data_IF_377559371798
#
_entry.id   IF_377559371798
#
_cell.length_a   1.000
_cell.length_b   1.000
_cell.length_c   1.000
_cell.angle_alpha   90.00
_cell.angle_beta   90.00
_cell.angle_gamma   90.00
#
_symmetry.space_group_name_H-M   'P 1'
#
loop_
_entity.id
_entity.type
_entity.pdbx_description
1 polymer ?
#
# COMPACT_ATOMS: atom_id res chain seq x y z
N UNK A 1 9.84 -25.12 42.94
CA UNK A 1 10.27 -24.53 41.35
C UNK A 1 10.75 -23.45 40.74
N UNK A 2 11.82 -23.89 39.99
CA UNK A 2 12.83 -22.38 39.57
C UNK A 2 12.12 -21.83 38.82
N UNK A 3 10.98 -20.65 38.91
CA UNK A 3 10.80 -19.39 37.90
C UNK A 3 11.92 -19.24 36.55
N UNK A 4 11.91 -19.82 35.75
CA UNK A 4 12.86 -19.96 34.65
C UNK A 4 12.68 -17.67 33.89
N UNK A 5 13.06 -17.05 34.40
CA UNK A 5 13.09 -15.51 33.55
C UNK A 5 13.14 -16.01 32.55
N UNK A 6 12.16 -15.79 31.53
CA UNK A 6 12.71 -15.17 30.07
C UNK A 6 12.91 -14.09 30.24
N UNK A 7 13.98 -13.50 29.92
CA UNK A 7 14.34 -11.71 28.90
C UNK A 7 13.90 -11.87 27.95
N UNK A 8 12.73 -11.31 27.44
CA UNK A 8 12.87 -11.18 25.97
C UNK A 8 13.59 -9.55 25.75
N UNK A 9 13.99 -9.99 24.69
CA UNK A 9 15.25 -8.61 24.49
C UNK A 9 14.34 -8.09 23.46
N UNK A 10 13.85 -6.78 22.84
CA UNK A 10 13.51 -6.24 21.86
C UNK A 10 14.65 -5.54 21.07
N UNK A 11 14.62 -6.26 20.21
CA UNK A 11 16.03 -5.91 19.24
C UNK A 11 15.41 -4.68 18.22
N UNK A 12 15.92 -3.29 18.36
CA UNK A 12 16.08 -2.23 17.18
C UNK A 12 17.26 -2.82 16.46
N UNK A 13 16.72 -3.05 14.93
CA UNK A 13 17.43 -3.15 14.07
C UNK A 13 17.93 -1.51 13.28
N UNK A 14 18.38 -1.10 13.56
CA UNK A 14 19.10 0.51 13.03
C UNK A 14 20.38 0.30 12.26
N UNK A 15 19.35 0.39 10.57
CA UNK A 15 20.79 0.44 9.60
C UNK A 15 21.15 1.58 9.06
N UNK A 16 22.87 1.73 9.24
CA UNK A 16 23.34 3.00 8.81
C UNK A 16 23.31 2.82 6.64
N UNK A 17 22.62 4.15 6.18
CA UNK A 17 22.77 4.31 5.09
C UNK A 17 23.60 5.35 4.71
N UNK A 18 24.38 4.77 3.82
CA UNK A 18 25.37 6.39 3.57
C UNK A 18 24.82 7.24 2.09
N UNK A 19 24.73 8.52 1.94
CA UNK A 19 24.37 9.13 0.77
C UNK A 19 25.65 9.54 0.29
N UNK A 20 25.84 9.68 -0.80
CA UNK A 20 27.34 10.61 -1.92
C UNK A 20 26.30 11.81 -2.04
N UNK A 21 26.69 13.09 -1.73
CA UNK A 21 26.21 13.89 -1.94
C UNK A 21 27.04 14.81 -2.91
N UNK A 22 28.26 14.67 -3.39
CA UNK A 22 28.88 15.33 -3.90
C UNK A 22 29.31 14.27 -5.43
N UNK A 23 28.63 14.34 -6.29
CA UNK A 23 28.90 13.59 -7.44
C UNK A 23 30.02 12.97 -7.65
N UNK A 24 29.71 11.62 -8.67
CA UNK A 24 30.82 10.68 -9.44
C UNK A 24 31.85 9.91 -8.28
N UNK A 25 32.16 10.18 -7.12
CA UNK A 25 32.73 9.34 -6.74
C UNK A 25 32.40 8.28 -5.63
N UNK A 26 31.99 7.34 -6.13
CA UNK A 26 31.70 5.64 -5.44
C UNK A 26 33.00 5.06 -4.58
N UNK A 27 33.51 5.78 -3.23
CA UNK A 27 34.01 4.81 -2.81
C UNK A 27 33.68 4.06 -2.01
N UNK A 28 34.18 2.96 -2.35
CA UNK A 28 33.88 1.54 -1.86
C UNK A 28 34.41 1.16 -0.41
N UNK A 29 33.33 1.52 -0.22
CA UNK A 29 33.67 1.46 2.03
C UNK A 29 32.57 -0.23 2.37
N UNK A 30 33.29 -1.01 2.79
CA UNK A 30 32.44 -1.93 3.17
C UNK A 30 31.70 -1.75 4.17
N UNK A 31 30.62 -1.86 4.25
CA UNK A 31 29.03 -1.38 5.22
C UNK A 31 28.69 -3.15 5.94
N UNK A 32 28.97 -3.23 7.16
CA UNK A 32 28.26 -4.35 7.43
C UNK A 32 26.80 -4.78 7.13
N UNK A 33 26.48 -5.81 6.11
CA UNK A 33 25.91 -5.84 5.61
C UNK A 33 25.08 -6.92 6.89
N UNK A 34 24.37 -6.45 7.37
CA UNK A 34 23.27 -7.49 8.15
C UNK A 34 21.72 -7.50 7.70
N UNK A 35 21.78 -8.62 7.26
CA UNK A 35 20.72 -9.18 6.75
C UNK A 35 19.33 -8.67 8.10
N UNK A 36 18.42 -8.25 7.05
CA UNK A 36 17.64 -7.46 7.85
C UNK A 36 16.34 -8.61 7.88
N UNK A 37 15.31 -8.98 8.73
CA UNK A 37 14.43 -10.02 9.18
C UNK A 37 13.25 -9.47 9.53
N UNK A 38 12.01 -9.71 8.24
CA UNK A 38 10.72 -9.28 8.74
C UNK A 38 9.89 -10.49 9.09
N UNK A 39 9.06 -10.86 10.07
CA UNK A 39 7.96 -11.66 10.52
C UNK A 39 6.48 -11.53 9.60
N UNK A 40 6.38 -12.08 9.02
CA UNK A 40 4.67 -12.37 8.06
C UNK A 40 3.69 -12.35 9.62
N UNK A 41 2.67 -11.71 9.54
CA UNK A 41 1.42 -11.80 9.92
C UNK A 41 1.94 -10.80 11.87
N UNK A 42 3.11 -9.97 11.43
CA UNK A 42 3.05 -9.46 12.32
C UNK A 42 3.37 -8.05 11.81
N UNK A 43 3.36 -6.96 12.43
CA UNK A 43 3.57 -5.71 12.08
C UNK A 43 5.56 -5.52 12.37
N UNK A 44 6.51 -5.26 11.35
CA UNK A 44 8.06 -5.03 11.73
C UNK A 44 8.54 -3.47 11.55
N UNK A 45 8.92 -3.16 12.36
CA UNK A 45 9.35 -1.33 12.14
C UNK A 45 10.94 -1.88 11.77
N UNK A 46 11.60 -1.50 10.85
CA UNK A 46 13.07 -1.11 10.24
C UNK A 46 13.41 0.46 10.33
N UNK A 47 14.31 0.36 11.31
CA UNK A 47 15.05 1.56 11.58
C UNK A 47 16.47 2.14 10.83
N UNK A 48 16.42 3.19 9.78
CA UNK A 48 17.42 3.36 9.28
C UNK A 48 17.71 4.76 9.25
N UNK A 49 19.54 4.55 9.46
CA UNK A 49 20.01 6.25 9.47
C UNK A 49 20.81 6.56 8.57
N UNK A 50 20.35 7.64 8.40
CA UNK A 50 21.09 8.39 7.10
C UNK A 50 22.34 9.05 7.07
N UNK A 51 23.67 8.72 6.59
CA UNK A 51 24.28 9.53 6.99
C UNK A 51 25.23 9.89 5.64
N UNK A 52 25.72 11.09 5.80
CA UNK A 52 26.95 11.19 4.56
C UNK A 52 28.27 10.35 4.41
N UNK A 53 29.20 10.44 3.91
CA UNK A 53 30.51 9.94 3.31
C UNK A 53 31.57 10.20 4.49
N UNK A 54 31.11 11.08 5.52
CA UNK A 54 32.10 11.26 7.17
C UNK A 54 31.39 10.82 8.27
N UNK A 55 30.40 9.76 7.44
CA UNK A 55 29.16 9.04 8.64
C UNK A 55 29.06 9.90 9.40
N UNK A 56 28.36 11.44 9.24
CA UNK A 56 27.43 12.15 10.41
C UNK A 56 26.03 11.95 9.24
N UNK A 57 25.08 12.41 10.74
CA UNK A 57 23.83 12.11 10.48
C UNK A 57 23.64 12.71 9.30
N UNK A 58 22.62 12.67 8.51
CA UNK A 58 21.99 13.47 7.18
C UNK A 58 20.65 14.18 7.52
N UNK A 59 20.43 15.66 7.57
CA UNK A 59 18.78 15.67 7.59
C UNK A 59 18.54 15.80 6.52
N UNK A 60 17.47 14.92 6.38
CA UNK A 60 16.72 14.47 5.10
C UNK A 60 14.93 14.85 5.61
N UNK A 61 14.85 15.60 6.38
CA UNK A 61 13.29 15.83 6.92
C UNK A 61 12.26 16.36 5.76
N UNK A 62 12.77 17.25 5.21
CA UNK A 62 12.43 17.29 3.38
C UNK A 62 12.39 16.86 2.24
N UNK A 63 13.12 15.73 2.29
CA UNK A 63 13.34 14.45 1.43
C UNK A 63 11.93 13.61 1.92
N UNK A 64 11.12 13.06 0.24
CA UNK A 64 10.45 12.04 0.27
C UNK A 64 11.63 10.85 0.03
N UNK A 65 11.51 9.88 1.38
CA UNK A 65 11.97 8.75 0.68
C UNK A 65 10.96 7.54 0.76
N UNK A 66 11.21 6.30 -0.11
CA UNK A 66 10.56 5.42 -0.47
C UNK A 66 11.16 4.09 -0.03
N UNK A 67 10.73 2.71 0.18
CA UNK A 67 11.49 1.71 -0.29
C UNK A 67 11.02 0.71 -0.98
N UNK A 68 11.28 0.08 -1.64
CA UNK A 68 10.56 -0.95 -2.73
C UNK A 68 10.81 -2.11 -2.51
N UNK A 69 10.44 -3.72 -2.06
CA UNK A 69 10.54 -4.90 -2.14
C UNK A 69 10.91 -5.39 -3.55
N UNK A 70 11.98 -5.91 -3.93
CA UNK A 70 12.25 -6.56 -5.26
C UNK A 70 12.19 -8.28 -4.72
N UNK A 71 11.60 -9.00 -5.44
CA UNK A 71 12.07 -10.83 -5.90
C UNK A 71 13.09 -10.69 -7.08
N UNK A 72 14.31 -11.19 -6.19
CA UNK A 72 15.51 -11.49 -6.69
C UNK A 72 15.88 -12.34 -7.61
N UNK A 73 15.06 -13.28 -8.06
CA UNK A 73 14.26 -14.08 -9.14
C UNK A 73 14.07 -13.02 -10.19
N UNK A 74 12.73 -13.04 -10.21
CA UNK A 74 11.69 -12.60 -11.04
C UNK A 74 11.89 -11.13 -11.45
N UNK A 75 12.97 -10.45 -10.69
CA UNK A 75 13.07 -9.04 -10.82
C UNK A 75 11.97 -8.35 -10.90
N UNK A 76 10.75 -8.35 -10.06
CA UNK A 76 9.32 -8.02 -9.90
C UNK A 76 9.66 -7.57 -8.84
N UNK A 77 9.11 -6.14 -8.71
CA UNK A 77 8.15 -5.62 -7.57
C UNK A 77 7.24 -5.70 -6.71
N UNK A 78 7.35 -6.38 -5.47
CA UNK A 78 6.66 -7.07 -5.02
C UNK A 78 5.42 -5.31 -4.13
N UNK A 79 6.55 -4.99 -3.63
CA UNK A 79 5.45 -3.41 -2.83
C UNK A 79 6.73 -2.15 -2.90
N UNK A 80 5.59 -1.37 -2.85
CA UNK A 80 6.05 -0.10 -2.34
C UNK A 80 6.05 0.61 -0.94
N UNK A 81 6.81 1.53 -0.42
CA UNK A 81 6.05 2.12 0.86
C UNK A 81 6.62 3.34 1.05
N UNK A 82 6.09 4.46 1.31
CA UNK A 82 6.85 5.59 2.58
C UNK A 82 7.47 5.53 3.51
N UNK A 83 8.93 6.04 3.99
CA UNK A 83 9.39 5.66 4.49
C UNK A 83 8.80 7.06 5.79
N UNK A 84 8.48 7.00 6.45
CA UNK A 84 7.88 7.81 7.97
C UNK A 84 9.39 8.15 8.83
N UNK A 85 9.49 9.99 8.44
CA UNK A 85 10.59 10.59 9.46
C UNK A 85 10.09 10.51 10.78
N UNK A 86 11.40 9.92 11.47
CA UNK A 86 11.27 10.52 13.11
C UNK A 86 11.68 11.46 13.69
N UNK A 87 11.93 11.66 14.53
CA UNK A 87 11.92 12.94 15.18
C UNK A 87 13.68 13.34 15.88
N UNK A 88 14.42 12.03 15.31
CA UNK A 88 15.93 11.94 15.10
C UNK A 88 16.29 12.10 13.61
N UNK A 89 17.43 13.47 13.53
CA UNK A 89 17.92 13.59 12.53
C UNK A 89 18.50 12.53 11.71
N UNK A 90 18.68 12.55 10.38
CA UNK A 90 18.66 11.21 9.69
C UNK A 90 18.64 9.99 9.97
N UNK A 91 17.15 10.04 10.94
CA UNK A 91 16.73 8.80 10.82
C UNK A 91 15.24 8.53 10.05
N UNK A 92 14.90 7.28 9.81
CA UNK A 92 13.66 7.68 8.82
C UNK A 92 13.42 5.89 9.46
N UNK A 93 11.84 5.45 9.48
CA UNK A 93 11.61 4.12 9.65
C UNK A 93 10.48 3.93 8.52
N UNK A 94 10.78 2.61 8.45
CA UNK A 94 9.93 1.34 7.36
C UNK A 94 8.81 0.91 8.29
N UNK A 95 7.60 1.18 8.36
CA UNK A 95 6.52 -0.31 8.64
C UNK A 95 5.81 -0.96 7.78
N UNK A 96 6.58 -2.10 7.80
CA UNK A 96 5.76 -3.04 7.20
C UNK A 96 4.78 -3.70 8.12
N UNK A 97 3.50 -3.70 7.90
CA UNK A 97 2.47 -3.51 8.16
C UNK A 97 1.60 -5.11 7.85
N UNK A 98 0.94 -5.95 8.77
CA UNK A 98 0.82 -7.51 8.35
C UNK A 98 0.58 -7.69 6.90
N UNK A 99 -0.54 -6.70 7.03
CA UNK A 99 -0.99 -7.12 4.97
C UNK A 99 0.42 -6.94 3.85
N UNK A 100 1.01 -5.66 4.60
CA UNK A 100 1.89 -5.78 3.78
C UNK A 100 2.98 -7.32 2.96
N UNK A 101 3.12 -8.03 3.89
CA UNK A 101 3.88 -9.33 3.58
C UNK A 101 2.65 -10.55 3.31
N UNK A 102 1.40 -10.47 3.08
CA UNK A 102 0.64 -11.45 3.69
C UNK A 102 1.01 -12.60 2.33
N UNK A 103 0.75 -11.74 1.29
CA UNK A 103 0.74 -12.58 -0.19
C UNK A 103 2.65 -12.77 -0.38
N UNK A 104 3.36 -12.09 0.01
CA UNK A 104 4.68 -12.95 -0.39
C UNK A 104 4.99 -14.08 0.93
N UNK A 105 5.70 -15.16 -0.62
CA UNK A 105 6.33 -16.09 0.23
C UNK A 105 7.86 -15.71 0.98
N UNK A 106 7.57 -16.70 1.96
CA UNK A 106 8.53 -16.62 3.09
C UNK A 106 10.06 -17.48 1.80
N UNK A 107 11.49 -16.33 2.10
CA UNK A 107 12.44 -16.27 1.57
C UNK A 107 13.29 -15.33 1.61
N UNK A 108 14.26 -14.95 0.65
CA UNK A 108 14.76 -13.79 0.19
C UNK A 108 14.96 -13.06 -0.86
N UNK A 109 14.94 -11.50 -0.32
CA UNK A 109 14.26 -10.74 -0.90
C UNK A 109 15.50 -9.67 -1.28
N UNK A 110 14.89 -8.70 -1.61
CA UNK A 110 16.07 -7.22 -1.92
C UNK A 110 15.09 -5.76 -1.34
N UNK A 111 15.59 -5.50 -0.33
CA UNK A 111 15.15 -3.92 -0.39
C UNK A 111 16.22 -2.63 -0.99
N UNK A 112 15.29 -1.69 -2.04
CA UNK A 112 15.71 -0.60 -2.39
C UNK A 112 15.40 0.53 -1.63
N UNK A 113 16.12 1.15 -1.28
CA UNK A 113 15.80 2.47 -0.65
C UNK A 113 16.29 3.73 -1.91
N UNK A 114 14.88 4.66 -2.18
CA UNK A 114 15.27 5.66 -3.35
C UNK A 114 15.14 7.01 -2.48
N UNK A 115 15.38 8.65 -2.85
CA UNK A 115 15.19 9.27 -2.70
C UNK A 115 13.99 10.32 -3.81
N UNK A 116 12.80 10.44 -4.13
CA UNK A 116 12.17 11.24 -4.86
C UNK A 116 12.84 12.90 -4.91
N UNK A 117 13.04 13.34 -6.17
CA UNK A 117 13.37 14.81 -6.34
C UNK A 117 12.14 15.30 -6.43
N UNK A 118 12.17 16.70 -6.87
CA UNK A 118 11.36 17.78 -6.77
C UNK A 118 10.28 17.59 -8.20
N UNK A 119 11.17 17.07 -9.14
CA UNK A 119 10.29 16.05 -10.39
C UNK A 119 9.76 15.10 -10.29
N UNK A 120 9.84 14.38 -8.90
CA UNK A 120 9.24 12.81 -9.02
C UNK A 120 10.35 12.08 -9.26
N UNK A 121 11.30 12.19 -10.00
CA UNK A 121 12.20 11.41 -10.35
C UNK A 121 12.66 10.67 -9.09
N UNK A 122 13.10 9.52 -9.19
CA UNK A 122 13.62 8.32 -8.22
C UNK A 122 14.98 8.32 -8.15
N UNK A 123 15.29 8.82 -7.16
CA UNK A 123 17.60 9.07 -7.42
C UNK A 123 17.57 7.65 -6.09
N UNK A 124 18.97 6.66 -6.26
CA UNK A 124 18.80 6.03 -5.45
C UNK A 124 19.81 6.54 -4.14
N UNK A 125 19.40 6.37 -3.00
CA UNK A 125 19.85 6.94 -1.34
C UNK A 125 20.80 5.64 -1.18
N UNK A 126 21.30 4.52 -1.71
CA UNK A 126 22.32 4.29 -1.21
C UNK A 126 23.04 3.07 -2.74
N UNK A 127 24.22 2.76 -2.66
CA UNK A 127 24.88 2.30 -4.13
C UNK A 127 25.90 1.30 -3.59
N UNK A 128 25.67 0.18 -3.10
CA UNK A 128 27.35 -0.75 -3.26
C UNK A 128 27.59 -1.41 -4.53
N UNK A 129 29.09 -1.01 -5.10
CA UNK A 129 29.30 -1.98 -6.33
C UNK A 129 29.20 -3.27 -6.51
N UNK A 130 29.13 -3.89 -5.19
CA UNK A 130 29.35 -5.50 -5.27
C UNK A 130 27.57 -5.76 -5.27
N UNK A 131 26.95 -5.27 -4.59
CA UNK A 131 25.72 -5.77 -4.62
C UNK A 131 24.41 -4.68 -4.91
N UNK A 132 25.05 -3.44 -5.76
CA UNK A 132 23.90 -2.45 -6.44
C UNK A 132 23.28 -1.77 -5.07
N UNK A 133 22.03 -1.54 -5.46
CA UNK A 133 20.99 -0.66 -4.89
C UNK A 133 20.93 -1.14 -3.70
N UNK A 134 20.90 -2.31 -2.82
CA UNK A 134 19.27 -3.22 -2.62
C UNK A 134 20.17 -4.08 -1.34
N UNK A 135 19.82 -3.72 0.14
CA UNK A 135 19.85 -4.66 1.20
C UNK A 135 19.20 -6.05 0.96
N UNK A 136 19.65 -7.39 1.39
CA UNK A 136 19.22 -8.59 1.75
C UNK A 136 17.87 -8.22 2.70
N UNK A 137 16.90 -8.66 2.91
CA UNK A 137 15.79 -8.97 3.85
C UNK A 137 15.28 -10.16 4.24
N UNK A 138 15.39 -11.02 4.56
CA UNK A 138 14.61 -12.45 5.02
C UNK A 138 12.95 -12.27 5.33
N UNK A 139 12.69 -12.47 4.61
CA UNK A 139 10.69 -12.87 4.85
C UNK A 139 11.18 -14.21 5.86
N UNK A 140 10.42 -14.61 7.28
CA UNK A 140 10.01 -15.38 7.71
C UNK A 140 8.62 -15.84 7.20
N UNK A 141 8.07 -16.82 7.83
CA UNK A 141 6.86 -17.42 7.86
C UNK A 141 6.80 -17.22 9.59
N UNK A 142 5.04 -17.23 9.98
CA UNK A 142 5.03 -17.21 10.90
C UNK A 142 3.44 -18.00 10.84
N UNK A 143 3.34 -18.82 11.78
CA UNK A 143 2.09 -19.57 12.38
C UNK A 143 0.61 -19.33 12.15
N UNK A 144 0.53 -18.15 13.10
CA UNK A 144 -0.80 -17.46 12.48
C UNK A 144 -0.85 -16.18 11.80
N UNK A 145 -1.95 -15.64 10.76
CA UNK A 145 -1.87 -15.37 10.13
C UNK A 145 -3.60 -14.37 10.42
N UNK A 146 -3.13 -12.98 10.91
CA UNK A 146 -4.96 -12.69 10.66
C UNK A 146 -5.89 -12.39 9.69
N UNK A 147 -6.74 -12.82 9.17
CA UNK A 147 -7.74 -12.28 8.30
C UNK A 147 -7.31 -10.84 7.34
N UNK A 148 -7.43 -11.57 6.12
CA UNK A 148 -7.47 -9.94 5.58
C UNK A 148 -8.26 -9.00 6.03
N UNK A 149 -8.10 -8.00 6.45
CA UNK A 149 -8.84 -6.84 6.57
C UNK A 149 -9.96 -5.98 5.47
N UNK A 150 -10.93 -6.34 5.83
CA UNK A 150 -12.13 -5.83 4.92
C UNK A 150 -12.30 -4.34 5.39
N UNK A 151 -12.07 -3.76 3.75
CA UNK A 151 -12.49 -2.14 3.93
C UNK A 151 -13.99 -2.03 3.87
N UNK A 152 -14.16 -0.81 4.24
CA UNK A 152 -15.86 -0.38 4.73
C UNK A 152 -16.25 0.91 4.18
N UNK A 153 -16.96 0.92 3.48
CA UNK A 153 -17.75 2.39 3.63
C UNK A 153 -18.79 2.88 3.80
N UNK A 154 -19.32 3.83 4.57
CA UNK A 154 -20.64 3.88 5.27
C UNK A 154 -21.14 5.26 5.12
N UNK A 155 -20.38 6.02 4.34
CA UNK A 155 -20.23 7.44 3.53
C UNK A 155 -20.42 7.81 2.16
N UNK A 156 -21.35 8.49 1.70
CA UNK A 156 -21.40 8.12 0.02
C UNK A 156 -21.26 9.92 -0.12
N UNK A 157 -20.52 10.45 -1.32
CA UNK A 157 -20.17 11.45 -1.59
C UNK A 157 -20.79 11.63 -2.66
N UNK A 158 -21.73 13.24 -3.06
CA UNK A 158 -22.60 13.36 -4.08
C UNK A 158 -21.86 13.99 -5.40
N UNK A 159 -21.81 13.04 -6.50
CA UNK A 159 -20.83 13.45 -7.78
C UNK A 159 -21.09 15.03 -7.86
N UNK A 160 -20.04 15.62 -7.89
CA UNK A 160 -20.51 16.95 -8.60
C UNK A 160 -20.50 16.89 -9.85
N UNK A 161 -22.09 17.49 -10.66
CA UNK A 161 -22.24 17.77 -11.37
C UNK A 161 -20.99 18.70 -12.65
N UNK A 162 -20.29 18.05 -13.20
CA UNK A 162 -18.93 18.99 -14.38
C UNK A 162 -19.53 19.27 -15.26
N UNK A 163 -20.92 18.98 -15.81
CA UNK A 163 -21.48 18.94 -16.83
C UNK A 163 -23.09 19.68 -17.08
N UNK A 164 -23.24 20.39 -17.57
CA UNK A 164 -24.86 20.42 -17.70
C UNK A 164 -25.57 19.72 -18.62
N UNK A 165 -26.35 18.87 -17.51
CA UNK A 165 -27.15 17.55 -18.02
C UNK A 165 -26.55 16.16 -16.94
N UNK A 166 -25.53 16.53 -16.03
CA UNK A 166 -25.47 15.30 -15.25
C UNK A 166 -26.15 15.12 -14.59
N UNK A 167 -26.84 13.78 -14.12
CA UNK A 167 -27.50 13.23 -13.32
C UNK A 167 -27.58 13.78 -11.90
N UNK A 168 -28.43 14.85 -11.21
CA UNK A 168 -28.16 15.45 -10.15
C UNK A 168 -28.43 15.08 -8.98
N UNK A 169 -28.63 13.57 -8.60
CA UNK A 169 -28.43 12.54 -7.71
C UNK A 169 -27.41 11.16 -7.90
N UNK A 170 -26.39 10.98 -8.31
CA UNK A 170 -24.88 10.22 -8.00
C UNK A 170 -24.22 10.68 -6.99
N UNK A 171 -24.32 9.08 -6.34
CA UNK A 171 -23.07 9.29 -5.47
C UNK A 171 -22.56 7.82 -5.43
N UNK A 172 -20.80 8.42 -5.24
CA UNK A 172 -20.06 7.69 -4.95
C UNK A 172 -19.43 6.97 -3.26
N UNK A 173 -18.82 5.43 -3.39
CA UNK A 173 -17.60 5.60 -2.36
C UNK A 173 -16.57 6.37 -2.37
N UNK A 174 -15.89 6.32 -1.25
CA UNK A 174 -14.61 6.58 -1.04
C UNK A 174 -13.51 5.34 -1.90
N UNK A 175 -12.61 5.75 -2.82
CA UNK A 175 -11.83 4.77 -3.56
C UNK A 175 -11.39 3.64 -2.44
N UNK A 176 -11.79 2.28 -2.41
CA UNK A 176 -11.16 1.31 -1.70
C UNK A 176 -9.83 0.63 -2.68
N UNK A 177 -8.83 0.70 -1.94
CA UNK A 177 -7.68 -0.15 -2.36
C UNK A 177 -8.02 -1.27 -3.10
N UNK A 178 -7.66 -2.17 -4.13
CA UNK A 178 -7.51 -2.97 -5.12
C UNK A 178 -6.31 -4.03 -4.50
N UNK A 179 -5.11 -2.82 -3.59
CA UNK A 179 -4.66 -3.84 -3.38
C UNK A 179 -3.51 -4.95 -4.55
N UNK A 180 -3.06 -4.53 -5.29
CA UNK A 180 -2.92 -5.05 -6.73
C UNK A 180 -1.32 -5.86 -6.34
N UNK A 181 -0.83 -4.83 -5.29
CA UNK A 181 0.43 -5.85 -5.46
C UNK A 181 0.50 -7.13 -4.58
N UNK A 182 -0.26 -6.99 -3.75
CA UNK A 182 -1.05 -8.27 -2.78
C UNK A 182 -1.86 -8.89 -3.31
N UNK A 183 -2.53 -8.67 -4.26
CA UNK A 183 -4.11 -9.67 -4.36
C UNK A 183 -3.16 -10.19 -6.14
N UNK A 184 -2.21 -10.12 -6.01
CA UNK A 184 -1.73 -11.31 -7.18
C UNK A 184 -1.27 -12.97 -7.10
N UNK A 185 -1.50 -13.41 -7.85
CA UNK A 185 -1.76 -13.64 -8.95
C UNK A 185 -3.82 -13.80 -9.44
N UNK A 186 -4.59 -13.97 -8.02
CA UNK A 186 -5.86 -14.25 -8.01
C UNK A 186 -6.59 -12.86 -8.71
N UNK A 187 -6.52 -11.99 -8.34
CA UNK A 187 -6.95 -10.44 -8.47
C UNK A 187 -8.54 -10.40 -7.80
N UNK A 188 -8.61 -11.40 -7.12
CA UNK A 188 -10.36 -11.16 -6.52
C UNK A 188 -10.43 -10.31 -5.53
N UNK A 189 -11.94 -9.82 -6.14
CA UNK A 189 -12.11 -8.70 -5.42
C UNK A 189 -13.42 -9.62 -4.80
N UNK A 190 -14.07 -9.37 -3.66
CA UNK A 190 -15.52 -9.90 -3.07
C UNK A 190 -16.00 -8.16 -2.15
N UNK A 191 -16.92 -7.47 -3.11
CA UNK A 191 -17.87 -6.60 -2.71
C UNK A 191 -19.26 -7.11 -1.82
N UNK A 192 -19.49 -6.39 -0.73
CA UNK A 192 -20.74 -7.05 -0.13
C UNK A 192 -21.83 -5.71 -0.56
N UNK A 193 -23.00 -5.32 -0.69
CA UNK A 193 -23.53 -3.71 -0.53
C UNK A 193 -24.96 -4.01 0.06
N UNK A 194 -25.16 -3.28 1.12
CA UNK A 194 -25.98 -3.35 1.83
C UNK A 194 -27.26 -1.94 1.89
N UNK A 195 -28.18 -2.56 1.11
CA UNK A 195 -29.61 -1.52 0.70
C UNK A 195 -30.54 -1.67 1.49
N UNK A 196 -31.02 -0.21 2.17
CA UNK A 196 -31.92 -0.59 2.69
C UNK A 196 -33.13 0.18 2.24
N UNK A 197 -34.06 -0.60 1.67
CA UNK A 197 -35.13 -0.22 1.19
C UNK A 197 -34.99 0.99 -0.39
N UNK A 198 -33.83 0.19 -0.87
CA UNK A 198 -33.15 0.80 -1.59
C UNK A 198 -33.73 0.45 -3.08
N UNK A 199 -34.13 1.39 -3.88
CA UNK A 199 -35.04 1.63 -5.19
C UNK A 199 -33.91 2.20 -6.38
N UNK A 200 -33.23 2.19 -7.18
CA UNK A 200 -32.38 2.53 -7.90
C UNK A 200 -31.11 1.68 -8.68
N UNK A 201 -30.44 2.43 -9.46
CA UNK A 201 -29.31 1.66 -9.98
C UNK A 201 -27.75 2.00 -9.18
N UNK A 202 -26.87 0.50 -9.23
CA UNK A 202 -25.72 1.02 -8.87
C UNK A 202 -24.57 0.25 -10.09
N UNK A 203 -23.37 1.16 -10.03
CA UNK A 203 -22.41 0.66 -10.87
C UNK A 203 -20.88 0.51 -9.96
N UNK A 204 -20.09 -0.72 -10.32
CA UNK A 204 -19.00 -0.97 -10.01
C UNK A 204 -18.07 -0.25 -10.70
N UNK A 205 -17.10 0.44 -10.44
CA UNK A 205 -16.04 0.78 -11.32
C UNK A 205 -14.63 0.13 -10.85
N UNK A 206 -13.72 0.35 -11.76
CA UNK A 206 -12.60 0.24 -11.44
C UNK A 206 -11.47 0.90 -11.73
N UNK A 207 -10.34 1.56 -11.35
CA UNK A 207 -9.32 2.36 -11.85
C UNK A 207 -7.89 1.83 -11.58
N UNK A 208 -6.95 1.99 -12.51
CA UNK A 208 -5.35 1.64 -13.13
C UNK A 208 -4.64 2.78 -12.85
N UNK A 209 -4.58 3.43 -12.96
CA UNK A 209 -3.81 4.83 -11.70
C UNK A 209 -3.63 4.36 -10.66
N UNK A 210 -2.21 5.07 -10.55
CA UNK A 210 -1.29 4.59 -9.38
C UNK A 210 -1.49 5.90 -8.38
N UNK A 211 -1.98 7.09 -8.19
CA UNK A 211 -2.60 7.60 -7.08
C UNK A 211 -4.24 7.33 -7.41
N UNK A 212 -4.44 7.86 -5.84
CA UNK A 212 -5.86 7.37 -5.77
C UNK A 212 -6.79 8.82 -6.85
N UNK A 213 -7.84 8.06 -7.71
CA UNK A 213 -8.49 8.95 -8.52
C UNK A 213 -9.69 9.73 -7.71
N UNK A 214 -9.63 10.67 -8.45
CA UNK A 214 -11.01 11.75 -7.74
C UNK A 214 -11.94 10.84 -7.66
N UNK A 215 -12.83 10.65 -6.43
CA UNK A 215 -13.78 9.80 -6.11
C UNK A 215 -15.12 10.61 -6.35
N UNK A 216 -15.49 11.75 -6.45
CA UNK A 216 -16.76 12.75 -6.53
C UNK A 216 -17.09 13.36 -7.78
N UNK A 217 -16.47 12.76 -8.84
CA UNK A 217 -16.29 13.50 -10.27
C UNK A 217 -16.53 12.55 -11.11
N UNK A 218 -17.37 12.23 -12.73
CA UNK A 218 -17.28 11.29 -13.36
C UNK A 218 -16.15 11.08 -14.10
N UNK A 219 -14.56 11.20 -13.41
CA UNK A 219 -13.36 11.35 -14.33
C UNK A 219 -13.55 10.06 -15.10
N UNK A 220 -12.59 9.96 -16.16
CA UNK A 220 -12.18 9.10 -17.37
C UNK A 220 -11.29 8.08 -16.58
N UNK A 221 -10.79 8.36 -15.13
CA UNK A 221 -10.18 7.17 -14.68
C UNK A 221 -10.27 6.04 -14.03
N UNK A 222 -11.89 5.97 -14.01
CA UNK A 222 -12.74 5.08 -14.33
C UNK A 222 -13.27 4.16 -14.95
N UNK A 223 -13.20 3.00 -15.34
CA UNK A 223 -13.56 1.96 -15.60
C UNK A 223 -14.71 1.14 -15.22
N UNK A 224 -15.76 0.90 -15.94
CA UNK A 224 -17.12 0.50 -15.40
C UNK A 224 -16.80 -1.20 -15.21
N UNK A 225 -16.97 -2.08 -14.29
CA UNK A 225 -16.92 -3.49 -14.76
C UNK A 225 -18.20 -3.81 -14.58
N UNK A 226 -19.25 -3.11 -13.99
CA UNK A 226 -20.58 -3.71 -14.03
C UNK A 226 -21.21 -2.44 -13.90
N UNK A 227 -22.69 -2.81 -14.99
CA UNK A 227 -23.34 -1.34 -15.03
C UNK A 227 -24.74 -2.03 -14.93
N UNK A 228 -25.64 -1.04 -14.14
CA UNK A 228 -26.94 -1.21 -14.14
C UNK A 228 -27.48 -2.71 -13.04
N UNK A 229 -26.66 -2.53 -12.13
CA UNK A 229 -27.61 -3.26 -11.21
C UNK A 229 -28.35 -2.43 -10.64
N UNK A 230 -30.22 -3.17 -11.23
CA UNK A 230 -30.85 -2.48 -10.74
C UNK A 230 -31.90 -3.33 -9.30
N UNK A 231 -32.38 -2.46 -8.38
CA UNK A 231 -32.57 -2.66 -7.21
C UNK A 231 -34.04 -1.87 -7.19
N UNK A 232 -34.84 -2.70 -6.67
CA UNK A 232 -36.57 -2.08 -6.34
C UNK A 232 -37.07 -2.74 -4.84
N UNK A 233 -36.86 -1.39 -4.27
CA UNK A 233 -37.44 -1.78 -2.65
C UNK A 233 -36.52 -2.97 -1.90
N UNK A 234 -35.66 -2.78 -2.11
CA UNK A 234 -34.54 -4.00 -1.82
C UNK A 234 -34.00 -3.50 -0.48
N UNK A 235 -33.89 -4.36 0.57
CA UNK A 235 -32.86 -4.73 1.89
C UNK A 235 -32.21 -5.55 1.97
N UNK A 236 -32.28 -7.05 1.12
CA UNK A 236 -31.02 -7.74 1.05
C UNK A 236 -29.63 -7.72 0.38
N UNK A 237 -28.87 -7.83 0.84
CA UNK A 237 -27.67 -8.16 1.12
C UNK A 237 -27.32 -8.39 -0.28
N UNK A 238 -26.29 -7.36 -0.75
CA UNK A 238 -25.99 -8.29 -2.58
C UNK A 238 -24.81 -8.25 -2.47
N UNK A 239 -23.99 -9.43 -3.16
CA UNK A 239 -22.62 -9.64 -2.60
C UNK A 239 -22.03 -10.12 -4.20
N UNK A 240 -20.90 -9.63 -4.73
CA UNK A 240 -20.06 -9.46 -5.97
C UNK A 240 -18.79 -9.85 -5.98
N UNK A 241 -18.47 -10.55 -6.85
CA UNK A 241 -16.74 -10.97 -6.45
C UNK A 241 -16.51 -10.69 -8.73
N UNK A 242 -15.40 -9.96 -8.49
CA UNK A 242 -14.82 -9.43 -9.33
C UNK A 242 -13.31 -10.00 -10.11
N UNK A 243 -12.72 -10.83 -10.94
CA UNK A 243 -11.62 -10.75 -11.25
C UNK A 243 -10.77 -9.85 -12.20
N UNK A 244 -10.30 -9.05 -11.30
CA UNK A 244 -9.65 -7.70 -12.62
C UNK A 244 -8.28 -7.31 -11.43
N UNK A 245 -7.34 -6.84 -11.94
CA UNK A 245 -6.00 -6.78 -11.50
C UNK A 245 -6.42 -4.98 -11.44
N UNK A 246 -6.89 -4.29 -10.46
CA UNK A 246 -7.10 -2.97 -10.36
C UNK A 246 -6.38 -2.49 -9.38
N UNK A 247 -6.10 -1.13 -9.35
CA UNK A 247 -5.35 -0.31 -8.37
C UNK A 247 -6.71 0.36 -6.99
N UNK A 248 -7.49 0.72 -7.73
CA UNK A 248 -8.81 0.97 -7.20
C UNK A 248 -10.11 0.77 -7.35
N UNK A 249 -10.79 0.42 -6.71
CA UNK A 249 -12.48 -0.07 -7.07
C UNK A 249 -13.38 1.35 -5.75
N UNK A 250 -14.67 1.28 -6.72
CA UNK A 250 -15.58 2.45 -6.43
C UNK A 250 -16.84 1.61 -6.18
N UNK A 251 -17.93 2.37 -5.53
CA UNK A 251 -19.12 1.84 -6.34
C UNK A 251 -19.72 3.64 -6.61
N UNK A 252 -20.73 3.48 -7.60
CA UNK A 252 -21.38 4.45 -7.72
C UNK A 252 -22.81 4.09 -8.60
N UNK A 253 -24.01 4.71 -7.57
CA UNK A 253 -25.41 4.57 -7.25
C UNK A 253 -26.15 5.44 -7.58
N UNK A 254 -27.37 5.74 -7.81
CA UNK A 254 -28.24 6.40 -8.70
C UNK A 254 -29.50 6.02 -7.84
N UNK A 255 -30.01 6.53 -6.69
CA UNK A 255 -31.24 6.26 -5.85
C UNK A 255 -32.27 7.39 -6.36
N UNK A 256 -33.27 6.09 -6.28
CA UNK A 256 -34.60 6.63 -6.41
C UNK A 256 -35.11 6.92 -5.87
N UNK A 257 -35.34 6.17 -4.60
CA UNK A 257 -35.67 6.37 -3.32
C UNK A 257 -34.98 4.91 -2.48
N UNK A 258 -34.99 4.96 -0.88
CA UNK A 258 -34.00 4.13 -0.17
C UNK A 258 -32.78 4.87 -0.13
N UNK A 259 -31.79 3.86 0.80
CA UNK A 259 -30.44 4.37 0.84
C UNK A 259 -29.44 3.14 0.68
N UNK A 260 -28.23 2.78 0.31
CA UNK A 260 -27.32 2.11 0.73
C UNK A 260 -26.28 2.50 1.97
N UNK A 261 -27.00 1.27 3.12
CA UNK A 261 -26.43 1.52 4.61
C UNK A 261 -24.40 1.50 4.33
N UNK A 262 -24.29 0.65 3.91
CA UNK A 262 -22.90 0.24 4.14
C UNK A 262 -22.29 -0.75 2.85
N UNK A 263 -20.84 -0.35 2.24
CA UNK A 263 -20.40 -1.27 1.36
C UNK A 263 -19.08 -1.69 1.86
N UNK A 264 -18.80 -3.11 1.95
CA UNK A 264 -17.67 -3.79 2.34
C UNK A 264 -16.91 -4.18 0.98
N UNK A 265 -15.63 -4.32 1.17
CA UNK A 265 -14.57 -5.05 -0.13
C UNK A 265 -13.91 -5.42 0.90
N UNK A 266 -13.62 -6.89 0.34
CA UNK A 266 -12.34 -7.61 0.71
C UNK A 266 -11.56 -8.11 -0.78
N UNK A 267 -10.14 -7.87 -0.59
CA UNK A 267 -9.68 -8.25 -1.42
C UNK A 267 -8.63 -9.80 -1.23
#
# INVERSE_FOLDING_TARGET
>A
MSQSDHKLYLYEDIIDLVIGTDGLYVDNRPMNNRKLIAHKGITNELLFCIRNRDRKKQNVFSDTLSAYLINPTTKRRLFYKLLEHTDSVGQVKLTLDEGDLRNVKAGLYRIYIAKQDVSGIDKPVYSDQNNGLVFDIQITEQIDQSPTPTQSANTFLQVASTTDGDPANVFTTSAFSGNQDRNFPNALHTLAIYPDAYTGNIDVQASLVESVPSTNNLSTDWVTLESNIVLTGSSNIITRNYTVNANWIRILHTPTSGNISQVLVRN
#
